data_IF_721721750810
#
_entry.id   IF_721721750810
#
_cell.length_a   1.000
_cell.length_b   1.000
_cell.length_c   1.000
_cell.angle_alpha   90.00
_cell.angle_beta   90.00
_cell.angle_gamma   90.00
#
_symmetry.space_group_name_H-M   'P 1'
#
loop_
_entity.id
_entity.type
_entity.pdbx_description
1 polymer ?
#
# COMPACT_ATOMS: atom_id res chain seq x y z
N UNK A 1 22.61 10.10 0.94
CA UNK A 1 23.17 9.59 -0.07
C UNK A 1 24.37 8.77 -0.11
N UNK A 2 24.55 7.74 -0.18
CA UNK A 2 25.55 7.00 0.34
C UNK A 2 26.16 5.98 1.49
N UNK A 3 25.32 4.66 1.86
CA UNK A 3 25.46 4.05 3.18
C UNK A 3 25.04 2.70 2.18
N UNK A 4 24.87 2.45 1.33
CA UNK A 4 24.41 0.78 0.86
C UNK A 4 25.53 -0.14 0.31
N UNK A 5 26.65 0.61 0.00
CA UNK A 5 27.48 0.05 -0.52
C UNK A 5 28.92 -1.15 -0.09
N UNK A 6 28.46 -1.64 0.89
CA UNK A 6 29.43 -2.55 1.54
C UNK A 6 28.87 -3.65 2.77
N UNK A 7 27.40 -4.29 1.90
CA UNK A 7 26.94 -5.84 2.46
C UNK A 7 28.61 -6.47 2.14
N UNK A 8 29.44 -6.97 2.87
CA UNK A 8 31.00 -7.43 2.60
C UNK A 8 30.11 -9.60 2.50
N UNK A 9 30.08 -10.16 1.61
CA UNK A 9 30.56 -11.67 1.75
C UNK A 9 30.89 -12.33 2.59
N UNK A 10 29.94 -12.78 3.75
CA UNK A 10 30.46 -13.38 4.91
C UNK A 10 29.25 -13.90 5.70
N UNK A 11 27.98 -13.37 5.65
CA UNK A 11 26.92 -13.15 7.03
C UNK A 11 26.17 -13.65 6.46
N UNK A 12 25.15 -14.80 7.13
CA UNK A 12 24.33 -15.77 6.94
C UNK A 12 23.11 -15.54 6.01
N UNK A 13 23.32 -15.89 4.77
CA UNK A 13 22.36 -15.96 3.77
C UNK A 13 21.09 -16.96 4.32
N UNK A 14 19.88 -15.82 4.37
CA UNK A 14 18.36 -16.64 4.41
C UNK A 14 18.01 -17.92 3.47
N UNK A 15 18.55 -18.99 4.38
CA UNK A 15 18.50 -20.29 3.78
C UNK A 15 17.71 -20.58 3.17
N UNK A 16 18.13 -20.93 1.47
CA UNK A 16 17.22 -20.79 0.72
C UNK A 16 16.25 -19.75 -0.15
N UNK A 17 16.30 -18.89 -0.08
CA UNK A 17 16.07 -17.29 -0.86
C UNK A 17 16.45 -17.12 -1.95
N UNK A 18 15.59 -18.08 -3.30
CA UNK A 18 16.03 -17.79 -4.33
C UNK A 18 16.08 -16.53 -4.88
N UNK A 19 16.98 -15.15 -4.86
CA UNK A 19 17.18 -13.66 -5.05
C UNK A 19 15.95 -14.01 -6.80
N UNK A 20 15.17 -13.19 -7.01
CA UNK A 20 14.75 -12.36 -7.87
C UNK A 20 15.69 -11.46 -8.95
N UNK A 21 16.05 -12.41 -10.10
CA UNK A 21 16.78 -12.12 -11.13
C UNK A 21 16.52 -11.22 -11.96
N UNK A 22 16.89 -10.08 -11.96
CA UNK A 22 16.27 -9.28 -13.36
C UNK A 22 16.79 -8.59 -14.10
N UNK A 23 16.70 -8.07 -15.55
CA UNK A 23 17.61 -7.06 -16.23
C UNK A 23 16.37 -5.35 -15.55
N UNK A 24 17.22 -4.86 -15.86
CA UNK A 24 16.39 -3.27 -16.66
C UNK A 24 17.08 -3.35 -17.31
N UNK A 25 15.43 -1.76 -18.08
CA UNK A 25 16.41 -1.09 -19.30
C UNK A 25 15.41 -0.19 -18.85
N UNK A 26 16.13 0.94 -19.62
CA UNK A 26 14.85 2.44 -19.71
C UNK A 26 15.15 3.13 -20.83
N UNK A 27 13.77 3.02 -21.88
CA UNK A 27 13.59 3.65 -22.77
C UNK A 27 13.74 5.05 -23.18
N UNK A 28 14.25 5.56 -24.42
CA UNK A 28 14.35 7.28 -24.76
C UNK A 28 12.94 8.04 -24.16
N UNK A 29 11.87 7.25 -23.86
CA UNK A 29 10.74 8.11 -23.31
C UNK A 29 10.82 8.13 -21.82
N UNK A 30 11.73 7.55 -21.20
CA UNK A 30 11.87 7.21 -19.88
C UNK A 30 10.78 6.60 -19.22
N UNK A 31 10.31 5.54 -19.87
CA UNK A 31 9.56 4.45 -19.54
C UNK A 31 10.87 3.54 -18.46
N UNK A 32 10.76 2.94 -17.78
CA UNK A 32 11.71 1.99 -16.99
C UNK A 32 10.72 0.64 -17.59
N UNK A 33 11.81 -0.27 -17.73
CA UNK A 33 11.31 -1.79 -18.02
C UNK A 33 12.20 -2.62 -16.97
N UNK A 34 11.59 -3.55 -16.56
CA UNK A 34 12.04 -4.82 -15.55
C UNK A 34 11.55 -5.88 -15.81
N UNK A 35 12.45 -6.67 -16.10
CA UNK A 35 12.22 -8.23 -16.76
C UNK A 35 13.09 -9.27 -15.69
N UNK A 36 12.16 -10.18 -15.57
CA UNK A 36 12.24 -11.60 -14.52
C UNK A 36 12.21 -12.80 -15.36
N UNK A 37 13.08 -13.60 -15.43
CA UNK A 37 12.91 -14.79 -16.13
C UNK A 37 12.45 -16.22 -15.49
N UNK A 38 11.18 -16.82 -15.92
CA UNK A 38 10.82 -18.01 -14.70
C UNK A 38 10.64 -19.10 -16.09
N UNK A 39 11.39 -20.11 -16.37
CA UNK A 39 10.85 -21.05 -17.20
C UNK A 39 10.04 -22.04 -16.82
N UNK A 40 9.89 -22.27 -15.14
CA UNK A 40 8.92 -23.14 -14.63
C UNK A 40 6.89 -22.88 -14.59
N UNK A 41 6.97 -21.95 -14.75
CA UNK A 41 5.77 -21.55 -15.28
C UNK A 41 5.16 -21.24 -17.10
N UNK A 42 4.25 -21.41 -17.60
CA UNK A 42 3.81 -20.97 -18.82
C UNK A 42 3.08 -19.49 -18.74
N UNK A 43 3.10 -19.11 -18.26
CA UNK A 43 2.32 -17.90 -17.75
C UNK A 43 3.17 -16.42 -17.92
N UNK A 44 3.21 -15.21 -18.31
CA UNK A 44 3.60 -14.00 -18.47
C UNK A 44 2.67 -13.25 -17.24
N UNK A 45 3.48 -12.30 -16.58
CA UNK A 45 2.88 -11.65 -15.92
C UNK A 45 2.99 -10.17 -15.95
N UNK A 46 2.69 -8.94 -16.53
CA UNK A 46 2.90 -7.80 -16.94
C UNK A 46 2.25 -6.78 -15.22
N UNK A 47 3.06 -5.83 -15.20
CA UNK A 47 2.52 -5.21 -14.27
C UNK A 47 3.05 -3.40 -14.37
N UNK A 48 2.16 -2.76 -14.22
CA UNK A 48 2.67 -1.04 -14.50
C UNK A 48 2.15 -0.29 -13.43
N UNK A 49 3.73 -0.14 -12.65
CA UNK A 49 3.06 0.86 -11.18
C UNK A 49 3.06 2.38 -12.04
N UNK A 50 2.24 3.09 -12.05
CA UNK A 50 2.84 4.60 -12.12
C UNK A 50 2.75 4.97 -10.31
N UNK A 51 3.97 6.41 -10.79
CA UNK A 51 3.94 6.76 -9.68
C UNK A 51 3.00 8.02 -9.29
N UNK A 52 1.73 7.48 -8.70
CA UNK A 52 0.85 8.12 -8.83
C UNK A 52 -0.46 7.63 -7.58
N UNK A 53 -0.69 8.55 -6.72
CA UNK A 53 -2.03 8.19 -5.58
C UNK A 53 -2.42 9.13 -4.83
N UNK A 54 -3.31 9.05 -3.52
CA UNK A 54 -3.82 9.79 -3.58
C UNK A 54 -3.31 11.10 -2.55
N UNK A 55 -1.79 11.24 -2.45
CA UNK A 55 -1.05 12.12 -1.92
C UNK A 55 -0.72 13.16 -2.75
N UNK A 56 -1.09 13.32 -4.08
CA UNK A 56 -0.94 13.41 -5.19
C UNK A 56 -1.89 14.03 -6.21
N UNK A 57 -2.95 14.13 -5.25
CA UNK A 57 -4.09 14.98 -5.66
C UNK A 57 -4.06 16.30 -5.00
N UNK A 58 -4.98 17.01 -5.65
CA UNK A 58 -5.77 18.76 -4.88
C UNK A 58 -6.49 18.63 -4.08
N UNK A 59 -6.47 19.24 -2.64
CA UNK A 59 -7.12 18.83 -1.64
C UNK A 59 -8.49 19.72 -1.83
N UNK A 60 -8.90 20.21 -2.73
CA UNK A 60 -10.16 20.70 -3.56
C UNK A 60 -10.75 20.15 -4.27
N UNK A 61 -9.74 18.56 -4.98
CA UNK A 61 -10.37 17.81 -5.82
C UNK A 61 -9.95 16.33 -5.32
N UNK A 62 -10.11 15.35 -4.41
CA UNK A 62 -9.61 14.64 -3.91
C UNK A 62 -10.23 13.10 -4.40
N UNK A 63 -10.18 11.61 -4.51
CA UNK A 63 -10.27 10.75 -4.62
C UNK A 63 -9.91 10.72 -6.70
N UNK A 64 -9.24 11.17 -7.33
CA UNK A 64 -8.99 11.55 -8.09
C UNK A 64 -8.16 10.14 -8.60
N UNK A 65 -7.03 9.69 -8.11
CA UNK A 65 -6.16 8.67 -8.45
C UNK A 65 -7.15 7.25 -8.07
N UNK A 66 -7.90 7.42 -7.58
CA UNK A 66 -9.20 6.15 -7.58
C UNK A 66 -9.76 6.58 -8.97
N UNK A 67 -10.52 7.68 -8.52
CA UNK A 67 -11.48 7.58 -9.98
C UNK A 67 -10.54 6.72 -11.22
N UNK A 68 -8.79 7.22 -11.41
CA UNK A 68 -8.69 6.48 -12.28
C UNK A 68 -8.25 5.53 -12.43
N UNK A 69 -7.76 4.29 -11.27
CA UNK A 69 -8.23 3.23 -11.37
C UNK A 69 -9.44 2.95 -12.08
N UNK A 70 -10.84 2.93 -12.16
CA UNK A 70 -11.70 3.12 -12.75
C UNK A 70 -11.96 3.25 -14.05
N UNK A 71 -11.69 4.54 -14.17
CA UNK A 71 -11.51 5.09 -15.78
C UNK A 71 -10.50 4.21 -16.73
N UNK A 72 -9.67 3.55 -16.29
CA UNK A 72 -8.31 2.94 -17.35
C UNK A 72 -9.02 1.42 -17.30
N UNK A 73 -10.04 1.13 -17.14
CA UNK A 73 -10.86 0.24 -17.69
C UNK A 73 -12.63 0.35 -17.98
N UNK A 74 -12.02 1.91 -18.60
CA UNK A 74 -13.59 2.34 -18.70
C UNK A 74 -13.65 2.47 -20.56
N UNK A 75 -11.96 2.03 -20.91
CA UNK A 75 -11.90 2.00 -22.24
C UNK A 75 -10.99 2.66 -22.69
N UNK A 76 -9.91 3.04 -23.94
CA UNK A 76 -8.78 3.57 -24.52
C UNK A 76 -9.74 3.80 -25.88
N UNK A 77 -8.96 4.81 -26.17
CA UNK A 77 -8.75 5.51 -27.73
C UNK A 77 -9.20 4.52 -28.67
N UNK A 78 -8.97 3.34 -29.16
CA UNK A 78 -8.60 2.44 -30.18
C UNK A 78 -9.25 0.91 -29.44
N UNK A 79 -8.92 0.87 -28.17
CA UNK A 79 -10.26 -0.07 -27.84
C UNK A 79 -10.93 0.16 -26.80
N UNK A 80 -12.34 0.09 -26.95
CA UNK A 80 -13.42 0.09 -26.18
C UNK A 80 -13.56 -0.65 -25.35
N UNK A 81 -13.41 -2.32 -25.49
CA UNK A 81 -13.83 -3.20 -24.75
C UNK A 81 -12.41 -4.13 -24.30
N UNK A 82 -11.81 -3.36 -23.06
CA UNK A 82 -10.65 -3.98 -22.45
C UNK A 82 -10.98 -5.53 -21.85
N UNK A 83 -11.35 -5.68 -21.06
CA UNK A 83 -12.11 -7.10 -20.50
C UNK A 83 -12.44 -8.16 -21.42
N UNK A 84 -12.60 -7.89 -22.53
CA UNK A 84 -13.34 -8.64 -23.57
C UNK A 84 -12.16 -8.88 -24.74
N UNK A 85 -11.34 -8.26 -24.74
CA UNK A 85 -9.80 -8.46 -25.33
C UNK A 85 -9.24 -9.44 -24.49
N UNK A 86 -9.19 -9.02 -23.11
CA UNK A 86 -8.30 -9.44 -22.09
C UNK A 86 -9.08 -10.81 -21.86
N UNK A 87 -9.92 -11.06 -21.57
CA UNK A 87 -10.84 -12.50 -21.59
C UNK A 87 -10.75 -13.43 -22.95
N UNK A 88 -10.36 -13.36 -23.82
CA UNK A 88 -9.68 -13.49 -25.15
C UNK A 88 -8.65 -14.19 -25.07
N UNK A 89 -7.51 -13.52 -24.35
CA UNK A 89 -5.82 -13.92 -24.56
C UNK A 89 -6.66 -14.65 -22.90
N UNK A 90 -7.35 -15.62 -22.14
CA UNK A 90 -7.15 -15.95 -21.29
C UNK A 90 -6.49 -15.57 -20.17
N UNK A 91 -6.54 -13.82 -20.35
CA UNK A 91 -5.85 -13.37 -19.11
C UNK A 91 -6.96 -12.59 -17.75
N UNK A 92 -6.11 -12.86 -16.57
CA UNK A 92 -6.78 -12.37 -15.64
C UNK A 92 -5.90 -11.02 -15.22
N UNK A 93 -6.98 -10.45 -14.70
CA UNK A 93 -6.30 -8.55 -14.72
C UNK A 93 -7.23 -8.16 -13.30
N UNK A 94 -5.98 -6.91 -13.22
CA UNK A 94 -6.95 -6.33 -11.86
C UNK A 94 -5.68 -4.82 -11.61
N UNK A 95 -6.39 -4.07 -10.42
CA UNK A 95 -5.93 -2.72 -10.35
C UNK A 95 -5.80 -2.67 -8.42
N UNK A 96 -4.82 -1.90 -8.37
CA UNK A 96 -5.36 -0.80 -6.98
C UNK A 96 -4.39 0.24 -7.04
N UNK A 97 -5.21 1.22 -6.45
CA UNK A 97 -4.88 2.56 -5.75
C UNK A 97 -4.57 2.89 -4.44
N UNK A 98 -3.34 2.77 -4.11
CA UNK A 98 -3.04 3.31 -2.69
C UNK A 98 -3.05 4.88 -2.28
N UNK A 99 -1.95 5.59 -1.61
CA UNK A 99 -1.57 6.66 -1.02
C UNK A 99 -0.71 7.05 -2.03
N UNK A 100 0.31 6.22 -2.33
CA UNK A 100 1.45 6.69 -3.25
C UNK A 100 1.68 6.11 -4.70
N UNK A 101 0.51 5.31 -4.89
CA UNK A 101 0.88 4.72 -6.15
C UNK A 101 -0.10 4.19 -6.36
N UNK A 102 -0.11 4.04 -8.42
CA UNK A 102 -1.70 3.08 -8.68
C UNK A 102 -0.81 1.87 -9.40
N UNK A 103 -1.36 1.12 -9.51
CA UNK A 103 -0.97 -0.03 -9.88
C UNK A 103 -1.86 -1.16 -10.97
N UNK A 104 -1.47 -1.43 -12.19
CA UNK A 104 -2.51 -2.62 -12.70
C UNK A 104 -1.71 -3.45 -13.69
N UNK A 105 -2.05 -4.98 -13.30
CA UNK A 105 -1.46 -5.79 -13.56
C UNK A 105 -2.16 -6.76 -14.63
N UNK A 106 -1.86 -7.65 -15.47
CA UNK A 106 -2.51 -8.17 -16.53
C UNK A 106 -1.76 -9.94 -16.16
N UNK A 107 -1.90 -10.74 -16.32
CA UNK A 107 -1.28 -12.22 -16.30
C UNK A 107 -2.24 -13.13 -17.23
N UNK A 108 -1.55 -13.75 -17.84
CA UNK A 108 -1.91 -14.69 -18.95
C UNK A 108 -1.18 -15.59 -19.47
N UNK A 109 -1.11 -16.56 -20.81
CA UNK A 109 -0.47 -17.39 -21.19
C UNK A 109 0.69 -16.64 -21.95
N UNK A 110 2.32 -16.97 -21.86
CA UNK A 110 3.32 -15.96 -22.36
C UNK A 110 3.29 -16.13 -23.77
N UNK A 111 2.47 -16.93 -24.43
CA UNK A 111 2.36 -16.72 -26.08
C UNK A 111 1.55 -15.42 -26.43
N UNK A 112 1.19 -15.38 -25.43
CA UNK A 112 -0.47 -13.58 -25.61
C UNK A 112 0.44 -12.77 -24.78
N UNK A 113 1.96 -12.62 -24.24
CA UNK A 113 2.51 -11.41 -24.00
C UNK A 113 1.90 -10.23 -25.07
N UNK A 114 2.25 -10.04 -25.72
CA UNK A 114 2.00 -9.10 -27.44
C UNK A 114 0.90 -8.20 -26.61
N UNK A 115 -0.28 -9.57 -26.43
CA UNK A 115 -2.00 -8.77 -26.26
C UNK A 115 -1.90 -7.99 -24.96
N UNK A 116 -1.20 -8.37 -24.01
CA UNK A 116 -0.93 -7.45 -22.77
C UNK A 116 -0.41 -6.14 -22.86
N UNK A 117 0.54 -6.12 -23.38
CA UNK A 117 1.59 -4.83 -23.92
C UNK A 117 0.93 -3.72 -24.81
N UNK A 118 0.04 -4.54 -26.21
CA UNK A 118 -1.35 -3.90 -26.60
C UNK A 118 -1.64 -2.70 -26.11
N UNK A 119 -2.68 -3.49 -24.91
CA UNK A 119 -3.85 -3.41 -23.91
C UNK A 119 -3.35 -2.12 -23.16
N UNK A 120 -2.10 -2.35 -22.41
CA UNK A 120 -1.73 -1.65 -21.50
C UNK A 120 -1.04 -0.27 -22.12
N UNK A 121 -0.24 -0.34 -23.05
CA UNK A 121 0.25 0.55 -24.18
C UNK A 121 -1.16 1.79 -24.79
N UNK A 122 -2.01 0.89 -25.23
CA UNK A 122 -3.44 2.15 -25.29
C UNK A 122 -3.43 3.13 -24.62
N UNK A 123 -3.73 1.87 -23.43
CA UNK A 123 -4.66 2.79 -22.03
C UNK A 123 -3.49 4.00 -21.66
N UNK A 124 -2.44 4.03 -21.70
CA UNK A 124 -1.18 4.96 -21.12
C UNK A 124 -1.08 6.05 -22.20
N UNK A 125 -1.44 5.71 -23.53
CA UNK A 125 -1.45 6.74 -24.30
C UNK A 125 -2.20 7.43 -24.33
N UNK A 126 -3.84 7.35 -24.52
CA UNK A 126 -4.86 7.71 -24.66
C UNK A 126 -6.29 7.04 -24.40
N UNK A 127 -7.01 7.66 -23.24
CA UNK A 127 -8.32 6.83 -22.40
C UNK A 127 -9.62 7.21 -23.69
N UNK A 128 -10.20 7.10 -23.55
CA UNK A 128 -11.84 7.28 -24.22
C UNK A 128 -12.12 8.59 -22.57
N UNK A 129 -11.77 9.85 -23.30
CA UNK A 129 -12.29 11.20 -22.56
C UNK A 129 -13.61 11.36 -23.23
N UNK A 130 -14.61 10.73 -22.67
CA UNK A 130 -16.04 10.99 -23.21
C UNK A 130 -16.87 11.44 -21.47
N UNK A 131 -17.82 12.71 -21.93
CA UNK A 131 -18.89 12.84 -20.48
C UNK A 131 -19.52 11.49 -20.10
N UNK A 132 -19.68 10.50 -21.06
CA UNK A 132 -20.52 9.57 -20.96
C UNK A 132 -20.00 8.03 -20.24
N UNK A 133 -18.23 8.27 -20.17
CA UNK A 133 -17.34 7.25 -19.86
C UNK A 133 -16.83 8.21 -18.79
N UNK A 134 -16.80 9.00 -18.15
CA UNK A 134 -16.88 10.14 -16.69
C UNK A 134 -17.91 9.85 -15.85
N UNK A 135 -18.89 10.12 -17.04
CA UNK A 135 -20.23 10.10 -15.69
C UNK A 135 -20.57 8.38 -15.03
N UNK A 136 -20.39 7.77 -15.88
CA UNK A 136 -20.22 6.15 -15.30
C UNK A 136 -19.48 5.59 -14.29
N UNK A 137 -18.38 6.26 -14.34
CA UNK A 137 -17.07 6.14 -13.49
C UNK A 137 -17.65 7.15 -11.87
N UNK A 138 -17.79 8.07 -12.42
CA UNK A 138 -18.02 8.73 -11.10
C UNK A 138 -19.47 8.13 -10.33
N UNK A 139 -20.60 7.49 -11.10
CA UNK A 139 -21.15 7.16 -10.57
C UNK A 139 -20.85 5.30 -9.50
N UNK A 140 -20.15 4.78 -10.52
CA UNK A 140 -19.35 3.56 -10.09
C UNK A 140 -18.59 3.99 -8.57
N UNK A 141 -17.38 4.71 -8.18
CA UNK A 141 -17.13 5.47 -6.95
C UNK A 141 -18.12 5.93 -6.21
N UNK A 142 -19.09 7.04 -6.63
CA UNK A 142 -20.30 7.27 -5.53
C UNK A 142 -20.82 5.79 -5.23
N UNK A 143 -21.16 5.30 -5.93
CA UNK A 143 -22.29 3.86 -5.14
C UNK A 143 -20.58 3.29 -4.70
N UNK A 144 -19.53 3.00 -4.69
CA UNK A 144 -18.87 2.19 -3.97
C UNK A 144 -18.41 3.16 -2.76
N UNK A 145 -18.26 4.49 -2.77
CA UNK A 145 -18.62 5.51 -1.38
C UNK A 145 -19.41 4.87 -0.66
N UNK A 146 -20.53 4.90 -1.08
CA UNK A 146 -21.98 4.35 0.01
C UNK A 146 -21.83 3.47 0.36
N UNK A 147 -21.36 1.89 -0.70
CA UNK A 147 -21.29 0.67 0.23
C UNK A 147 -19.63 0.31 1.17
N UNK A 148 -18.97 1.09 0.80
CA UNK A 148 -17.88 0.66 1.47
C UNK A 148 -17.65 1.65 2.72
N UNK A 149 -18.08 2.92 3.03
CA UNK A 149 -18.13 4.21 3.93
C UNK A 149 -18.98 4.69 4.61
N UNK A 150 -20.61 4.31 4.02
CA UNK A 150 -21.81 4.92 4.83
C UNK A 150 -22.61 3.72 5.06
N UNK A 151 -22.86 2.77 4.15
CA UNK A 151 -23.87 1.46 4.70
C UNK A 151 -23.06 0.52 5.34
N UNK A 152 -21.67 0.33 5.40
CA UNK A 152 -21.06 -0.60 6.20
C UNK A 152 -20.86 0.01 7.72
N UNK A 153 -21.10 -1.26 9.16
CA UNK A 153 -20.35 -0.99 9.82
C UNK A 153 -19.16 -0.71 10.12
N UNK A 154 -18.67 0.46 10.73
CA UNK A 154 -17.14 0.84 10.70
C UNK A 154 -16.35 1.27 9.52
N UNK A 155 -17.46 1.69 8.67
CA UNK A 155 -16.79 1.89 7.15
C UNK A 155 -15.92 3.57 7.44
N UNK A 156 -16.60 4.35 8.28
CA UNK A 156 -15.99 6.07 7.83
C UNK A 156 -15.19 6.20 8.94
N UNK A 157 -14.47 4.70 9.36
CA UNK A 157 -13.45 5.04 10.71
C UNK A 157 -11.94 5.57 10.14
N UNK A 158 -11.79 5.05 9.03
CA UNK A 158 -10.56 5.52 8.39
C UNK A 158 -10.56 7.49 7.96
N UNK A 159 -11.96 7.60 7.26
CA UNK A 159 -11.69 9.03 7.10
C UNK A 159 -11.75 9.54 8.59
N UNK A 160 -12.23 9.47 9.48
CA UNK A 160 -12.08 10.16 10.92
C UNK A 160 -10.86 9.97 11.60
N UNK A 161 -9.99 8.67 11.44
CA UNK A 161 -8.69 8.57 11.73
C UNK A 161 -7.86 9.93 11.25
N UNK A 162 -7.58 9.79 9.42
CA UNK A 162 -7.18 9.81 9.01
C UNK A 162 -6.74 11.52 9.30
N UNK A 163 -7.55 12.30 9.18
CA UNK A 163 -7.78 13.42 9.91
C UNK A 163 -7.27 13.96 11.27
N UNK A 164 -7.25 13.12 12.09
CA UNK A 164 -7.11 13.61 13.32
C UNK A 164 -5.69 12.66 13.36
N UNK A 165 -4.51 11.88 12.78
CA UNK A 165 -3.56 11.90 12.70
C UNK A 165 -2.68 12.81 11.82
N UNK A 166 -2.93 13.30 10.87
CA UNK A 166 -2.34 13.81 10.09
C UNK A 166 -2.90 15.46 9.78
N UNK A 167 -2.72 16.52 9.92
CA UNK A 167 -3.27 17.84 9.98
C UNK A 167 -2.72 18.55 8.37
N UNK A 168 -1.80 18.39 7.57
CA UNK A 168 -1.17 19.21 6.83
C UNK A 168 -0.81 18.28 5.49
N UNK A 169 -0.11 17.22 5.88
CA UNK A 169 0.29 16.05 4.94
C UNK A 169 -0.87 15.27 4.28
N UNK A 170 -0.70 14.72 2.96
CA UNK A 170 -2.24 14.71 2.17
C UNK A 170 -2.30 13.11 2.28
N UNK A 171 -1.64 12.48 3.16
CA UNK A 171 -2.47 11.23 3.93
C UNK A 171 -3.51 11.24 5.11
N UNK A 172 -4.27 12.61 5.22
CA UNK A 172 -4.94 13.38 6.08
C UNK A 172 -6.45 13.04 4.89
N UNK A 173 -6.53 12.37 4.04
CA UNK A 173 -7.34 11.67 3.49
C UNK A 173 -7.29 9.97 2.75
N UNK A 174 -8.74 9.21 2.09
CA UNK A 174 -8.50 8.07 2.27
C UNK A 174 -8.23 8.48 0.46
N UNK A 175 -7.88 7.22 -0.40
CA UNK A 175 -7.94 7.12 -1.36
C UNK A 175 -9.07 7.30 -2.29
N UNK A 176 -10.47 6.75 -1.55
CA UNK A 176 -11.56 7.53 -2.05
C UNK A 176 -12.24 9.00 -2.01
N UNK A 177 -11.00 9.81 -1.52
CA UNK A 177 -11.28 11.11 -1.66
C UNK A 177 -11.45 11.92 0.13
N UNK A 178 -11.64 12.90 0.35
CA UNK A 178 -12.34 13.55 1.93
C UNK A 178 -13.43 13.93 1.51
N UNK A 179 -13.98 14.11 0.32
CA UNK A 179 -15.45 14.09 0.24
C UNK A 179 -15.76 13.74 -1.18
N UNK A 180 -17.10 13.03 -1.40
CA UNK A 180 -17.56 12.22 -2.64
C UNK A 180 -17.77 13.56 -3.42
N UNK A 181 -18.22 14.50 -3.05
CA UNK A 181 -18.41 15.80 -3.72
C UNK A 181 -17.46 16.21 -4.61
N UNK A 182 -16.22 15.98 -4.19
CA UNK A 182 -15.01 16.41 -5.35
C UNK A 182 -14.90 15.24 -6.66
N UNK A 183 -15.16 13.85 -6.29
CA UNK A 183 -15.44 13.30 -7.63
C UNK A 183 -16.59 13.46 -8.54
N UNK A 184 -17.97 13.77 -7.70
CA UNK A 184 -19.07 14.09 -8.65
C UNK A 184 -19.30 15.44 -8.95
N UNK A 185 -18.40 16.40 -9.04
CA UNK A 185 -18.00 17.45 -9.62
C UNK A 185 -17.05 17.27 -10.77
N UNK A 186 -16.21 16.54 -10.16
CA UNK A 186 -15.03 16.54 -11.77
C UNK A 186 -15.43 16.51 -13.05
N UNK A 187 -14.85 17.45 -13.49
CA UNK A 187 -14.86 17.78 -14.97
C UNK A 187 -13.80 17.16 -15.87
N UNK A 188 -14.64 16.75 -17.28
CA UNK A 188 -13.46 16.34 -17.69
C UNK A 188 -11.82 16.89 -18.31
N UNK A 189 -12.10 18.18 -18.00
CA UNK A 189 -10.77 19.16 -18.27
C UNK A 189 -10.04 18.70 -17.07
N UNK A 190 -10.39 18.59 -15.58
CA UNK A 190 -9.48 18.34 -14.75
C UNK A 190 -8.96 16.78 -14.44
N UNK A 191 -9.82 15.99 -15.32
CA UNK A 191 -9.66 14.80 -15.79
C UNK A 191 -8.09 14.18 -16.42
N UNK A 192 -8.60 15.02 -17.30
CA UNK A 192 -7.61 14.74 -19.02
C UNK A 192 -6.28 15.55 -18.52
N UNK A 193 -6.53 17.09 -17.29
CA UNK A 193 -4.96 17.55 -16.44
C UNK A 193 -4.46 16.04 -15.85
N UNK A 194 -5.00 16.09 -15.72
CA UNK A 194 -4.72 14.88 -13.91
C UNK A 194 -3.63 13.48 -14.96
N UNK A 195 -4.26 13.01 -16.26
CA UNK A 195 -4.30 12.10 -16.59
C UNK A 195 -2.98 12.33 -17.48
N UNK A 196 -2.54 13.57 -18.30
CA UNK A 196 -1.64 14.18 -18.77
C UNK A 196 -0.16 14.27 -18.11
N UNK A 197 -0.80 14.73 -16.65
CA UNK A 197 0.46 14.98 -15.50
C UNK A 197 1.09 13.50 -15.37
N UNK A 198 0.47 12.73 -15.05
CA UNK A 198 0.55 11.66 -14.15
C UNK A 198 1.02 10.18 -14.93
N UNK A 199 -0.35 9.90 -15.99
CA UNK A 199 -0.07 8.87 -16.30
C UNK A 199 0.88 8.69 -17.52
N UNK A 200 2.41 9.05 -17.56
CA UNK A 200 3.20 8.98 -18.63
C UNK A 200 4.25 8.25 -18.70
N UNK A 201 4.80 7.58 -19.63
CA UNK A 201 6.36 6.47 -19.75
C UNK A 201 7.48 6.95 -18.62
N UNK A 202 7.61 8.08 -18.58
CA UNK A 202 8.45 8.96 -18.05
C UNK A 202 8.09 8.88 -16.01
N UNK A 203 6.76 8.65 -15.88
CA UNK A 203 6.67 8.39 -14.32
C UNK A 203 5.65 6.96 -14.20
N UNK A 204 5.87 5.74 -15.12
CA UNK A 204 5.52 4.72 -14.85
C UNK A 204 6.82 3.93 -15.13
N UNK A 205 6.60 2.62 -14.47
CA UNK A 205 7.69 1.20 -14.31
C UNK A 205 6.81 -0.29 -15.30
N UNK A 206 7.20 -0.73 -16.14
CA UNK A 206 6.72 -1.93 -16.38
C UNK A 206 7.43 -3.13 -15.76
N UNK A 207 7.08 -3.77 -15.33
CA UNK A 207 7.74 -5.12 -15.01
C UNK A 207 7.14 -6.39 -15.67
N UNK A 208 7.75 -7.29 -16.06
CA UNK A 208 7.05 -8.43 -16.83
C UNK A 208 8.14 -9.69 -16.23
N UNK A 209 7.05 -10.71 -15.71
CA UNK A 209 7.72 -11.92 -14.86
C UNK A 209 7.13 -13.29 -15.66
N UNK A 210 7.93 -14.08 -15.59
CA UNK A 210 7.41 -15.45 -16.09
C UNK A 210 8.05 -16.13 -17.07
N UNK A 211 7.18 -16.88 -18.35
CA UNK A 211 8.23 -17.57 -19.06
C UNK A 211 8.41 -16.79 -20.53
N UNK A 212 9.21 -15.65 -20.24
CA UNK A 212 9.67 -14.66 -20.97
C UNK A 212 11.06 -14.97 -21.35
N UNK A 213 11.21 -14.21 -22.87
CA UNK A 213 12.76 -14.17 -22.90
C UNK A 213 13.03 -12.64 -22.91
N UNK A 214 14.03 -11.91 -22.05
CA UNK A 214 14.24 -10.67 -21.95
C UNK A 214 14.62 -9.44 -23.10
N UNK A 215 15.03 -10.16 -24.34
CA UNK A 215 14.91 -9.22 -25.61
C UNK A 215 14.15 -9.05 -26.28
N UNK A 216 12.82 -10.03 -26.09
CA UNK A 216 11.85 -10.26 -26.88
C UNK A 216 11.07 -9.33 -25.86
N UNK A 217 11.09 -9.26 -24.99
CA UNK A 217 10.05 -8.48 -23.76
C UNK A 217 10.36 -7.04 -24.47
N UNK A 218 11.60 -6.88 -23.79
CA UNK A 218 12.54 -5.07 -24.56
C UNK A 218 11.84 -5.12 -25.56
N UNK A 219 12.20 -5.37 -26.83
CA UNK A 219 11.63 -5.75 -28.05
C UNK A 219 10.28 -5.10 -28.30
N UNK A 220 9.11 -5.53 -27.64
CA UNK A 220 7.94 -5.76 -27.83
C UNK A 220 7.10 -4.37 -27.14
N UNK A 221 8.04 -3.92 -25.58
CA UNK A 221 8.01 -2.94 -24.81
C UNK A 221 8.09 -1.90 -25.53
N UNK A 222 9.33 -1.77 -26.09
CA UNK A 222 9.99 -0.66 -27.39
C UNK A 222 8.76 -0.44 -28.57
N UNK A 223 8.57 -1.34 -28.85
CA UNK A 223 7.68 -1.88 -30.30
C UNK A 223 5.99 -0.91 -29.53
N UNK A 224 5.52 -1.27 -28.45
CA UNK A 224 4.63 -0.59 -28.01
C UNK A 224 4.29 0.97 -27.55
N UNK A 225 4.70 0.78 -26.50
CA UNK A 225 5.60 2.22 -25.65
C UNK A 225 6.01 3.34 -26.04
N UNK A 226 7.44 3.11 -26.68
CA UNK A 226 8.35 3.75 -27.38
C UNK A 226 7.93 4.67 -27.88
N UNK A 227 6.76 4.83 -28.75
CA UNK A 227 6.35 5.95 -28.99
C UNK A 227 5.59 7.06 -28.64
N UNK A 228 4.75 6.52 -27.10
CA UNK A 228 4.13 7.30 -26.40
C UNK A 228 4.89 8.44 -25.78
N UNK A 229 4.62 9.53 -25.91
CA UNK A 229 5.02 11.04 -25.53
C UNK A 229 5.67 11.29 -24.14
N UNK A 230 7.06 11.28 -23.98
CA UNK A 230 7.07 11.78 -22.62
C UNK A 230 6.43 12.68 -22.00
N UNK A 231 6.19 12.37 -20.67
CA UNK A 231 5.17 13.50 -19.97
C UNK A 231 6.39 14.44 -19.11
N UNK A 232 5.86 15.49 -18.50
CA UNK A 232 6.84 16.81 -17.32
C UNK A 232 7.44 16.06 -16.41
N UNK A 233 8.52 15.75 -16.19
CA UNK A 233 8.59 15.79 -14.38
C UNK A 233 7.81 15.71 -13.92
N UNK A 234 7.32 15.20 -12.72
CA UNK A 234 6.53 15.20 -11.55
C UNK A 234 7.42 15.55 -10.45
N UNK A 235 7.42 16.84 -9.97
CA UNK A 235 8.05 17.58 -8.81
C UNK A 235 7.17 17.75 -7.93
N UNK A 236 7.54 16.68 -6.71
CA UNK A 236 6.74 16.87 -5.76
C UNK A 236 7.16 17.37 -4.34
N UNK A 237 6.44 18.20 -4.26
CA UNK A 237 6.67 19.94 -3.44
C UNK A 237 5.53 19.20 -1.64
N UNK A 238 4.85 17.77 -1.33
CA UNK A 238 4.12 17.44 -0.25
C UNK A 238 4.74 18.44 1.14
N UNK A 239 3.96 19.18 1.81
CA UNK A 239 3.88 19.00 2.96
C UNK A 239 4.24 18.86 4.01
N UNK A 240 5.40 18.35 4.92
CA UNK A 240 6.12 18.09 5.73
C UNK A 240 4.96 17.69 7.03
N UNK A 241 4.48 16.96 7.60
CA UNK A 241 3.79 16.54 8.65
C UNK A 241 3.94 17.20 9.56
N UNK A 242 3.97 18.27 10.71
CA UNK A 242 4.42 18.61 11.94
C UNK A 242 4.50 17.32 12.92
N UNK A 243 5.73 17.47 13.92
CA UNK A 243 5.62 16.42 14.86
C UNK A 243 4.54 16.67 16.01
N UNK A 244 4.12 15.58 15.86
CA UNK A 244 2.90 16.06 17.09
C UNK A 244 3.10 16.11 18.60
N UNK A 245 3.10 17.21 19.56
CA UNK A 245 3.39 17.99 20.45
C UNK A 245 2.33 17.02 21.57
N UNK A 246 1.20 17.10 20.73
CA UNK A 246 0.14 16.89 22.36
C UNK A 246 -0.68 15.62 21.32
N UNK A 247 -1.46 14.85 22.63
CA UNK A 247 -2.56 13.85 22.45
C UNK A 247 -3.74 14.67 21.35
N UNK A 248 -4.24 13.49 21.09
CA UNK A 248 -5.21 14.09 19.97
C UNK A 248 -6.87 12.96 20.10
N UNK A 249 -7.27 13.33 20.25
CA UNK A 249 -8.61 12.25 20.98
C UNK A 249 -10.13 13.17 20.12
N UNK A 250 -10.96 12.13 19.22
CA UNK A 250 -11.83 12.00 18.84
C UNK A 250 -12.63 10.84 19.33
N UNK A 251 -14.50 11.34 19.44
CA UNK A 251 -15.34 10.76 20.41
C UNK A 251 -16.75 10.57 19.08
N UNK A 252 -16.93 9.63 18.29
CA UNK A 252 -18.18 9.46 17.91
C UNK A 252 -18.76 8.26 17.99
N UNK A 253 -20.46 8.24 17.63
CA UNK A 253 -21.26 7.83 18.02
C UNK A 253 -21.79 7.08 16.86
N UNK A 254 -21.96 5.45 17.08
CA UNK A 254 -22.69 5.45 15.59
C UNK A 254 -23.11 3.99 15.89
N UNK A 255 -23.99 3.51 15.35
CA UNK A 255 -25.14 2.31 14.71
C UNK A 255 -23.89 0.96 14.34
N UNK A 256 -23.74 0.25 15.33
CA UNK A 256 -22.59 -0.54 14.91
C UNK A 256 -22.35 -1.35 16.07
N UNK A 257 -22.24 -2.98 16.24
CA UNK A 257 -22.23 -3.91 16.79
C UNK A 257 -21.65 -3.92 18.27
N UNK A 258 -20.34 -3.52 18.10
CA UNK A 258 -18.99 -2.86 19.42
C UNK A 258 -18.58 -2.02 19.17
N UNK A 259 -18.21 -1.11 20.55
CA UNK A 259 -17.42 0.11 20.38
C UNK A 259 -16.05 -0.69 19.57
N UNK A 260 -15.81 0.62 19.26
CA UNK A 260 -13.49 0.40 18.81
C UNK A 260 -12.89 1.49 19.61
N UNK A 261 -11.89 1.07 20.00
CA UNK A 261 -11.14 2.02 20.03
C UNK A 261 -9.92 2.00 18.88
N UNK A 262 -9.55 3.01 18.31
CA UNK A 262 -8.11 2.89 17.76
C UNK A 262 -7.33 3.94 17.92
N UNK A 263 -6.12 3.47 18.54
CA UNK A 263 -4.99 4.48 18.45
C UNK A 263 -3.54 4.66 17.59
N UNK A 264 -3.49 5.67 16.96
CA UNK A 264 -2.89 5.82 15.94
C UNK A 264 -1.42 6.86 16.52
N UNK A 265 -0.19 6.13 16.25
CA UNK A 265 1.58 6.65 16.72
C UNK A 265 1.65 6.79 14.82
N UNK A 266 2.58 8.12 14.60
CA UNK A 266 3.52 8.30 14.09
C UNK A 266 4.46 7.86 13.68
N UNK A 267 4.71 7.10 12.45
CA UNK A 267 6.22 5.97 12.20
C UNK A 267 6.72 6.74 11.22
N UNK A 268 8.35 6.16 10.96
CA UNK A 268 9.11 6.49 10.31
C UNK A 268 8.49 6.20 8.43
N UNK A 269 9.35 7.24 7.58
CA UNK A 269 8.90 6.75 6.33
C UNK A 269 9.46 5.43 6.06
N UNK A 270 8.83 4.95 4.65
CA UNK A 270 9.55 3.54 3.65
C UNK A 270 10.96 3.22 3.88
N UNK A 271 11.94 4.31 3.86
CA UNK A 271 13.08 3.91 3.30
C UNK A 271 14.05 3.99 4.54
N UNK A 272 13.12 4.05 5.78
CA UNK A 272 13.70 4.49 7.20
C UNK A 272 14.12 3.15 8.08
N UNK A 273 15.88 2.77 8.30
CA UNK A 273 15.73 1.36 8.88
C UNK A 273 14.77 1.08 9.66
N UNK A 274 14.51 2.33 10.86
CA UNK A 274 13.58 1.60 11.89
C UNK A 274 11.87 1.11 11.09
N UNK A 275 11.72 1.08 10.23
CA UNK A 275 10.33 0.69 9.21
C UNK A 275 10.28 -0.70 9.48
N UNK A 276 11.59 -1.75 9.49
CA UNK A 276 11.41 -3.17 9.66
C UNK A 276 11.24 -3.42 11.27
N UNK A 277 11.27 -2.30 11.86
CA UNK A 277 11.29 -2.41 13.76
C UNK A 277 9.91 -2.31 13.78
N UNK A 278 9.17 -1.28 12.93
CA UNK A 278 8.01 -0.80 13.82
C UNK A 278 7.42 -2.07 12.88
N UNK A 279 7.43 -2.41 12.11
CA UNK A 279 6.57 -3.78 11.22
C UNK A 279 6.55 -4.94 12.42
N UNK A 280 7.97 -5.37 12.55
CA UNK A 280 8.05 -6.49 14.22
C UNK A 280 7.76 -5.93 15.01
N UNK A 281 7.59 -4.82 15.61
CA UNK A 281 6.94 -4.53 16.63
C UNK A 281 5.22 -4.97 16.51
N UNK A 282 4.78 -4.60 15.25
CA UNK A 282 3.46 -5.02 15.27
C UNK A 282 2.89 -6.89 15.00
N UNK A 283 3.88 -7.18 14.55
CA UNK A 283 3.67 -8.81 14.84
C UNK A 283 4.10 -9.28 15.77
N UNK A 284 5.19 -8.43 16.84
CA UNK A 284 5.45 -9.15 18.17
C UNK A 284 3.49 -8.94 19.36
N UNK A 285 2.88 -7.31 18.82
CA UNK A 285 1.71 -7.33 19.85
C UNK A 285 0.54 -8.10 19.17
N UNK A 286 0.49 -8.16 17.67
CA UNK A 286 -0.77 -8.81 17.51
C UNK A 286 -0.74 -10.17 16.65
N UNK A 287 0.48 -10.12 15.83
CA UNK A 287 0.39 -11.07 14.44
C UNK A 287 0.13 -12.96 15.21
N UNK A 288 -0.86 -13.34 14.94
CA UNK A 288 -1.51 -14.78 15.57
C UNK A 288 -1.79 -14.86 16.70
N UNK A 289 -2.13 -15.96 17.29
CA UNK A 289 -3.02 -16.28 18.58
C UNK A 289 -1.72 -16.28 19.60
N UNK A 290 -0.28 -16.38 19.46
CA UNK A 290 0.61 -16.47 20.29
C UNK A 290 1.00 -15.14 20.60
N UNK A 291 0.63 -14.26 19.99
CA UNK A 291 1.04 -12.70 19.90
C UNK A 291 0.59 -11.99 21.38
N UNK A 292 1.37 -10.86 21.92
CA UNK A 292 1.13 -10.44 23.16
C UNK A 292 -0.36 -9.78 23.55
N UNK A 293 -0.96 -9.17 22.71
CA UNK A 293 -2.31 -8.34 22.89
C UNK A 293 -3.29 -9.43 22.70
N UNK A 294 -3.59 -10.41 22.12
CA UNK A 294 -4.13 -11.40 21.73
C UNK A 294 -4.28 -11.82 23.40
N UNK A 295 -2.87 -13.05 23.72
CA UNK A 295 -3.00 -13.95 24.94
C UNK A 295 -3.20 -12.98 26.29
N UNK A 296 -2.53 -11.61 26.15
CA UNK A 296 -3.29 -10.91 27.82
C UNK A 296 -4.75 -10.31 27.24
N UNK A 297 -4.73 -9.45 26.28
CA UNK A 297 -6.29 -8.74 26.56
C UNK A 297 -7.88 -9.41 25.86
N UNK A 298 -7.10 -10.22 25.14
CA UNK A 298 -8.52 -11.13 24.54
C UNK A 298 -8.45 -12.49 24.89
N UNK A 299 -7.90 -13.26 25.10
CA UNK A 299 -7.49 -14.61 25.99
C UNK A 299 -7.93 -14.86 27.75
N UNK A 300 -7.12 -14.04 27.91
CA UNK A 300 -6.94 -13.77 29.57
C UNK A 300 -8.14 -12.45 30.67
N UNK A 301 -7.41 -11.71 29.86
CA UNK A 301 -8.27 -10.65 30.07
C UNK A 301 -9.60 -10.73 30.01
N UNK A 302 -10.08 -10.67 28.86
CA UNK A 302 -11.21 -10.64 27.80
C UNK A 302 -12.00 -9.69 27.78
N UNK A 303 -11.06 -8.32 27.73
CA UNK A 303 -11.47 -6.70 27.18
C UNK A 303 -11.77 -6.74 25.37
N UNK A 304 -11.26 -7.81 24.83
CA UNK A 304 -11.28 -7.14 23.54
C UNK A 304 -11.74 -9.03 23.35
N UNK A 305 -13.26 -8.21 21.77
CA UNK A 305 -13.23 -9.60 21.29
C UNK A 305 -12.23 -10.09 19.75
N UNK A 306 -11.28 -8.75 19.49
CA UNK A 306 -10.81 -9.01 18.16
C UNK A 306 -9.73 -7.51 18.97
N UNK A 307 -8.08 -7.57 18.61
CA UNK A 307 -7.73 -6.71 18.48
C UNK A 307 -6.18 -6.71 17.68
N UNK A 308 -6.21 -6.01 16.79
CA UNK A 308 -5.04 -5.92 15.91
C UNK A 308 -3.90 -4.77 16.10
N UNK A 309 -2.51 -4.96 15.76
CA UNK A 309 -1.84 -3.57 15.02
C UNK A 309 -1.04 -4.01 14.17
N UNK A 310 -0.84 -3.13 13.45
CA UNK A 310 -0.57 -2.89 11.93
C UNK A 310 0.28 -1.42 11.79
N UNK A 311 1.09 -1.58 10.55
CA UNK A 311 1.80 -0.47 10.33
C UNK A 311 1.35 0.19 8.68
N UNK A 312 0.89 1.35 8.51
CA UNK A 312 0.16 1.58 7.23
C UNK A 312 0.97 1.59 5.95
N UNK A 313 2.39 1.18 5.62
CA UNK A 313 3.32 0.86 4.83
C UNK A 313 3.42 1.77 3.54
N UNK A 314 3.03 3.32 3.78
CA UNK A 314 3.07 4.40 2.84
C UNK A 314 4.68 5.11 3.19
N UNK A 315 4.95 5.27 1.79
CA UNK A 315 6.19 5.78 1.47
C UNK A 315 6.84 6.93 1.81
N UNK A 316 5.74 8.03 2.52
CA UNK A 316 6.24 9.09 3.29
C UNK A 316 5.84 8.62 4.98
N UNK A 317 5.95 9.56 5.51
CA UNK A 317 5.74 9.51 6.93
C UNK A 317 4.36 8.38 7.84
N UNK A 318 4.21 7.28 7.95
CA UNK A 318 3.12 6.76 7.67
C UNK A 318 2.68 6.59 9.35
N UNK A 319 1.77 5.30 9.98
CA UNK A 319 1.23 5.05 11.11
C UNK A 319 1.48 3.83 11.46
N UNK A 320 1.87 4.02 12.58
CA UNK A 320 1.56 2.44 13.83
C UNK A 320 0.10 2.30 14.40
N UNK A 321 -0.72 2.07 13.75
CA UNK A 321 -2.21 1.28 14.23
C UNK A 321 -2.37 0.38 15.15
N UNK A 322 -3.49 0.57 16.14
CA UNK A 322 -4.00 -0.61 17.57
C UNK A 322 -5.55 -0.33 17.02
N UNK A 323 -5.86 -0.94 16.51
CA UNK A 323 -7.42 -1.43 16.66
C UNK A 323 -7.61 -2.75 17.51
N UNK A 324 -8.87 -1.97 18.41
CA UNK A 324 -9.39 -2.76 19.62
C UNK A 324 -10.85 -2.89 19.08
N UNK A 325 -12.14 -4.19 19.32
CA UNK A 325 -13.17 -4.05 19.37
C UNK A 325 -13.50 -4.59 20.60
N UNK A 326 -13.87 -4.08 21.43
CA UNK A 326 -14.35 -4.22 22.61
C UNK A 326 -15.52 -5.10 23.13
N UNK A 327 -15.19 -6.44 24.20
CA UNK A 327 -16.31 -7.17 24.57
C UNK A 327 -17.22 -6.45 25.21
N UNK A 328 -18.30 -7.07 25.63
CA UNK A 328 -19.27 -6.27 26.27
C UNK A 328 -19.41 -6.00 27.34
N UNK A 329 -19.85 -5.02 28.23
CA UNK A 329 -19.40 -4.39 29.49
C UNK A 329 -18.08 -3.68 29.99
N UNK A 330 -17.05 -3.86 28.58
CA UNK A 330 -15.67 -2.99 29.18
C UNK A 330 -15.90 -1.68 28.40
N UNK A 331 -15.81 -0.64 29.55
CA UNK A 331 -15.49 0.61 29.16
C UNK A 331 -14.46 1.28 28.49
N UNK A 332 -14.72 2.51 27.55
CA UNK A 332 -13.91 2.43 26.42
C UNK A 332 -11.97 3.16 27.28
N UNK A 333 -12.12 3.36 28.84
CA UNK A 333 -11.54 3.90 29.02
C UNK A 333 -10.50 2.63 29.82
N UNK A 334 -11.02 1.40 30.00
CA UNK A 334 -10.24 0.08 30.51
C UNK A 334 -9.75 -0.02 29.67
N UNK A 335 -10.55 -0.09 28.21
CA UNK A 335 -9.84 -0.49 26.99
C UNK A 335 -8.26 -0.09 26.64
N UNK A 336 -8.87 1.53 26.61
CA UNK A 336 -7.15 2.22 26.23
C UNK A 336 -6.42 1.93 27.26
N UNK A 337 -6.49 2.09 28.27
CA UNK A 337 -5.53 2.08 29.80
C UNK A 337 -4.94 0.58 29.48
N UNK A 338 -5.73 -0.45 28.87
CA UNK A 338 -4.99 -2.11 28.95
C UNK A 338 -3.86 -2.24 27.38
N UNK A 339 -4.31 -1.19 26.57
CA UNK A 339 -3.57 -1.07 25.24
C UNK A 339 -2.41 -0.33 25.08
N UNK A 340 -2.35 0.83 26.25
CA UNK A 340 -1.00 1.74 26.84
C UNK A 340 -0.50 0.57 27.81
N UNK A 341 -0.51 -0.04 28.18
CA UNK A 341 -0.14 -1.27 29.50
C UNK A 341 0.86 -2.23 28.52
N UNK A 342 0.19 -2.88 27.22
CA UNK A 342 1.05 -3.37 26.24
C UNK A 342 1.91 -2.78 25.40
N UNK A 343 1.56 -1.49 24.66
CA UNK A 343 3.12 -0.54 24.44
C UNK A 343 3.76 -0.28 25.52
N UNK A 344 3.87 -0.03 26.47
CA UNK A 344 4.53 0.61 27.54
C UNK A 344 5.23 -0.73 27.80
N UNK A 345 5.01 -2.36 27.98
CA UNK A 345 5.25 -3.09 28.14
C UNK A 345 6.35 -3.75 27.32
N UNK A 346 6.31 -3.57 25.73
CA UNK A 346 7.38 -3.47 24.40
C UNK A 346 8.66 -2.12 25.04
N UNK A 347 8.23 -1.40 25.30
CA UNK A 347 8.90 -0.19 25.65
C UNK A 347 10.07 -0.33 26.87
N UNK A 348 9.35 -0.51 27.91
CA UNK A 348 10.06 -0.74 29.06
C UNK A 348 10.76 -1.93 29.60
N UNK A 349 10.39 -3.01 28.57
CA UNK A 349 10.93 -4.53 28.87
C UNK A 349 11.57 -4.88 27.66
N UNK A 350 12.31 -5.95 27.48
CA UNK A 350 13.14 -6.18 26.32
C UNK A 350 12.14 -7.85 26.02
N UNK A 351 11.90 -7.62 24.74
CA UNK A 351 11.41 -8.35 24.11
C UNK A 351 12.44 -10.38 24.57
N UNK A 352 11.76 -11.00 24.32
CA UNK A 352 12.76 -12.56 24.99
C UNK A 352 13.23 -12.70 23.36
N UNK A 353 14.27 -13.25 23.05
CA UNK A 353 15.42 -13.82 21.79
C UNK A 353 14.22 -15.20 20.95
N UNK A 354 13.93 -15.40 21.59
CA UNK A 354 12.52 -16.47 21.25
C UNK A 354 11.48 -15.76 20.17
N UNK A 355 11.03 -14.50 20.99
CA UNK A 355 9.69 -13.95 20.41
C UNK A 355 10.41 -13.26 19.30
N UNK A 356 11.44 -12.17 19.35
CA UNK A 356 11.84 -11.84 18.37
C UNK A 356 11.91 -13.06 16.91
N UNK A 357 12.94 -14.16 16.89
CA UNK A 357 12.80 -14.83 16.29
C UNK A 357 11.79 -15.30 15.35
N UNK A 358 10.87 -15.91 16.50
CA UNK A 358 9.81 -16.40 15.90
C UNK A 358 8.83 -14.86 15.06
N UNK A 359 8.48 -14.14 15.04
CA UNK A 359 8.03 -13.16 14.66
C UNK A 359 9.20 -12.65 13.46
N UNK A 360 10.60 -12.53 13.09
CA UNK A 360 11.46 -12.78 12.12
C UNK A 360 11.03 -13.96 11.44
N UNK A 361 10.92 -15.26 11.53
CA UNK A 361 10.54 -16.47 11.17
C UNK A 361 9.30 -16.16 9.78
N UNK A 362 7.90 -15.75 10.77
CA UNK A 362 6.75 -15.44 10.25
C UNK A 362 7.20 -14.52 9.30
N UNK A 363 8.32 -13.30 9.15
CA UNK A 363 8.09 -12.60 8.11
C UNK A 363 8.86 -13.03 7.06
N UNK A 364 10.03 -14.01 6.95
CA UNK A 364 10.19 -14.75 6.37
C UNK A 364 9.55 -15.54 5.55
N UNK A 365 9.13 -16.24 6.06
CA UNK A 365 7.81 -17.25 5.42
C UNK A 365 6.94 -16.72 4.71
N UNK A 366 6.78 -14.81 4.93
CA UNK A 366 5.12 -14.50 4.03
C UNK A 366 6.26 -14.29 2.91
N UNK A 367 7.57 -13.14 3.31
CA UNK A 367 8.82 -12.98 1.99
C UNK A 367 8.63 -14.32 0.80
N UNK A 368 8.77 -14.91 1.11
CA UNK A 368 8.87 -16.45 0.53
C UNK A 368 7.41 -16.40 -0.60
N UNK A 369 6.32 -17.21 0.54
CA UNK A 369 5.32 -17.19 -0.18
C UNK A 369 4.82 -15.71 -1.16
N UNK A 370 5.51 -14.79 -0.83
CA UNK A 370 4.51 -13.58 -1.90
C UNK A 370 5.66 -13.50 -2.93
N UNK A 371 6.74 -14.55 -3.41
CA UNK A 371 7.68 -14.83 -4.22
C UNK A 371 6.75 -15.62 -5.64
N UNK A 372 6.20 -16.65 -4.56
CA UNK A 372 5.86 -17.74 -5.50
C UNK A 372 4.96 -17.50 -6.84
N UNK A 373 3.98 -16.59 -7.23
CA UNK A 373 3.31 -16.50 -8.45
C UNK A 373 4.79 -15.03 -9.04
N UNK A 374 4.26 -15.27 -10.83
CA UNK A 374 5.15 -14.20 -11.45
C UNK A 374 4.58 -13.01 -11.43
N UNK A 375 3.70 -12.34 -11.14
CA UNK A 375 2.87 -11.56 -10.86
C UNK A 375 3.57 -10.64 -9.28
N UNK A 376 3.61 -11.45 -8.16
CA UNK A 376 4.10 -10.75 -7.16
C UNK A 376 5.06 -10.43 -7.06
N UNK A 377 6.47 -11.24 -8.03
CA UNK A 377 7.58 -11.06 -8.09
C UNK A 377 7.95 -9.73 -9.10
N UNK A 378 6.79 -9.19 -10.25
CA UNK A 378 6.77 -8.15 -10.85
C UNK A 378 6.49 -7.13 -10.15
N UNK A 379 5.62 -6.91 -9.45
CA UNK A 379 4.94 -6.26 -8.22
C UNK A 379 6.31 -5.31 -7.33
N UNK A 380 6.71 -6.31 -6.76
CA UNK A 380 7.90 -6.37 -5.56
C UNK A 380 8.89 -5.43 -6.26
N UNK A 381 9.50 -5.82 -7.56
CA UNK A 381 10.91 -5.39 -8.54
C UNK A 381 10.11 -4.26 -8.67
N UNK A 382 8.85 -3.61 -9.63
CA UNK A 382 8.44 -2.33 -9.47
C UNK A 382 8.17 -1.38 -8.48
N UNK A 383 8.13 -2.11 -7.12
CA UNK A 383 7.46 -1.64 -6.04
C UNK A 383 8.85 -1.22 -5.41
N UNK A 384 9.88 -1.35 -5.39
CA UNK A 384 11.30 -1.24 -5.42
C UNK A 384 12.00 -0.31 -6.23
N UNK A 385 12.21 -0.64 -7.32
CA UNK A 385 11.96 0.15 -8.50
C UNK A 385 11.64 2.23 -7.96
N UNK A 386 10.35 2.09 -8.03
CA UNK A 386 9.60 3.21 -7.41
C UNK A 386 10.88 4.07 -6.05
N UNK A 387 10.75 3.22 -5.51
CA UNK A 387 11.66 3.51 -3.92
C UNK A 387 13.18 3.70 -4.57
N UNK A 388 13.16 3.81 -5.58
CA UNK A 388 14.81 4.06 -6.06
C UNK A 388 15.38 2.71 -6.90
N UNK A 389 15.82 2.01 -6.43
CA UNK A 389 16.17 0.47 -6.63
C UNK A 389 15.63 -0.64 -5.79
N UNK A 390 15.13 -1.57 -7.34
CA UNK A 390 14.43 -2.66 -7.59
C UNK A 390 15.39 -3.95 -6.91
N UNK A 391 16.69 -3.64 -6.87
CA UNK A 391 17.82 -4.45 -6.12
C UNK A 391 17.45 -4.92 -4.30
N UNK A 392 16.77 -3.63 -4.06
CA UNK A 392 15.96 -3.86 -2.37
C UNK A 392 15.28 -4.90 -2.56
N UNK A 393 14.31 -5.43 -3.33
CA UNK A 393 13.79 -6.61 -3.08
C UNK A 393 14.42 -7.59 -2.55
N UNK A 394 15.38 -7.84 -2.97
CA UNK A 394 16.40 -9.12 -2.75
C UNK A 394 16.79 -8.84 -1.04
N UNK A 395 17.18 -7.25 -0.85
CA UNK A 395 17.76 -7.02 0.39
C UNK A 395 16.71 -6.89 1.36
N UNK A 396 15.73 -7.00 1.32
CA UNK A 396 14.83 -6.66 2.29
C UNK A 396 14.80 -7.83 3.41
N UNK A 397 14.90 -9.14 3.10
CA UNK A 397 15.05 -9.93 3.98
C UNK A 397 15.94 -10.17 4.77
N UNK A 398 17.39 -9.84 4.53
CA UNK A 398 18.18 -9.04 5.74
C UNK A 398 17.73 -7.80 6.76
N UNK A 399 17.18 -7.05 6.34
CA UNK A 399 16.94 -6.08 6.94
C UNK A 399 15.71 -6.20 8.19
N UNK A 400 15.11 -7.45 7.98
CA UNK A 400 14.60 -7.85 8.95
C UNK A 400 15.45 -8.59 9.79
N UNK A 401 16.09 -9.40 9.32
CA UNK A 401 17.13 -10.48 9.76
C UNK A 401 17.88 -9.59 11.05
N UNK A 402 18.23 -8.13 10.47
CA UNK A 402 18.83 -7.46 11.67
C UNK A 402 19.03 -7.03 12.77
N UNK A 403 17.37 -6.69 12.59
CA UNK A 403 16.76 -5.98 13.70
C UNK A 403 17.19 -6.89 15.58
N UNK A 404 17.66 -5.89 16.33
CA UNK A 404 17.77 -6.46 17.68
C UNK A 404 16.92 -6.19 18.57
N UNK A 405 17.10 -6.92 19.76
CA UNK A 405 15.88 -6.92 20.49
C UNK A 405 16.21 -5.59 21.38
N UNK A 406 17.55 -4.65 21.32
CA UNK A 406 17.62 -3.22 21.71
C UNK A 406 16.65 -2.35 20.98
N UNK A 407 16.51 -2.53 19.32
CA UNK A 407 16.16 -2.05 18.03
C UNK A 407 14.63 -1.73 18.61
N UNK A 408 14.11 -2.86 18.71
CA UNK A 408 12.59 -3.51 19.13
C UNK A 408 12.37 -2.34 20.33
N UNK A 409 13.03 -2.00 21.27
CA UNK A 409 12.92 -1.40 22.80
C UNK A 409 13.09 0.45 22.63
N UNK A 410 14.57 0.47 22.01
CA UNK A 410 14.32 1.99 21.62
C UNK A 410 13.16 2.59 20.66
N UNK A 411 12.88 1.64 19.20
CA UNK A 411 12.02 2.51 18.86
C UNK A 411 10.11 2.44 19.58
N UNK A 412 10.05 1.47 20.13
CA UNK A 412 8.85 1.10 21.11
C UNK A 412 8.93 2.65 21.72
N UNK A 413 9.94 2.97 22.87
CA UNK A 413 10.20 3.90 23.13
C UNK A 413 9.99 5.28 23.08
N UNK A 414 10.31 5.44 21.93
CA UNK A 414 10.24 6.93 20.96
C UNK A 414 8.85 7.09 20.64
N UNK A 415 8.65 6.43 19.79
CA UNK A 415 7.09 5.89 19.04
C UNK A 415 5.90 6.08 20.19
N UNK A 416 5.59 5.61 21.12
CA UNK A 416 4.73 5.31 21.82
C UNK A 416 4.52 6.11 23.11
N UNK A 417 4.94 7.41 22.75
CA UNK A 417 4.93 8.51 23.76
C UNK A 417 3.10 8.94 23.92
N UNK A 418 2.72 9.68 25.01
CA UNK A 418 1.18 9.74 25.15
C UNK A 418 0.97 10.80 24.29
N UNK A 419 1.53 11.93 24.17
CA UNK A 419 1.79 13.00 23.39
C UNK A 419 1.76 12.72 21.77
N UNK A 420 2.39 11.95 21.38
CA UNK A 420 2.39 11.35 20.22
C UNK A 420 1.70 10.46 19.47
N UNK A 421 0.04 10.47 20.19
CA UNK A 421 -0.71 9.30 19.95
C UNK A 421 -2.51 10.45 19.69
N UNK A 422 -2.65 9.41 18.53
CA UNK A 422 -4.43 9.78 18.07
C UNK A 422 -5.20 9.04 18.26
N UNK A 423 -6.00 9.23 19.06
CA UNK A 423 -6.82 8.40 19.59
C UNK A 423 -8.70 8.37 19.20
N UNK A 424 -9.06 7.23 18.32
CA UNK A 424 -10.62 7.68 17.83
C UNK A 424 -11.37 6.35 18.94
N UNK A 425 -12.05 7.22 19.64
CA UNK A 425 -13.21 6.59 20.15
C UNK A 425 -14.13 6.07 18.90
N UNK A 426 -14.89 4.87 18.59
CA UNK A 426 -15.47 4.66 17.86
C UNK A 426 -16.58 4.07 18.30
N UNK A 427 -17.99 4.69 19.27
CA UNK A 427 -18.60 4.18 20.44
C UNK A 427 -19.78 3.68 19.78
N UNK A 428 -20.68 2.47 20.24
CA UNK A 428 -21.50 1.91 20.37
C UNK A 428 -22.95 3.16 20.48
N UNK A 429 -24.12 3.05 19.62
CA UNK A 429 -25.16 3.68 20.08
C UNK A 429 -25.49 2.89 21.17
N UNK A 430 -25.64 3.84 22.74
CA UNK A 430 -27.02 3.23 23.32
C UNK A 430 -27.91 2.86 22.94
N UNK A 431 -28.47 1.69 23.08
CA UNK A 431 -30.29 1.37 22.78
C UNK A 431 -31.32 2.27 23.93
N UNK A 432 -31.64 2.79 23.37
CA UNK A 432 -33.04 3.65 23.68
C UNK A 432 -34.01 2.84 24.37
#
# INVERSE_FOLDING_TARGET
VNNFASLRAGEKTFIGQKMIDFRKTTLDNGLTLLTHRDSSTSLASVNILYNVGARDENPDHTGFAHLFEHLMFGGSANIPGYDQVADNAGAENNAFTNNDITNYYITLPAQHLETALWLESDRMNLLDFSEKSLSVQKNVVTEEYRQRYINQPYGDLWLLLRPLAYTVHPYRWCTIGKDIAHVQNATLQQVEDFFFRYYRPNNAIVAIAGNIDHYRAAALVDKWFGSIPRGEAVVRRLPSEPEQTEARELAVHRDVPASVIVKSYKMCHRLHPDYYVFDLISDILSNGKSSRMYNELVKNRRLFTKIDACITGDIDEGQFVVTGYLADGVTPQQADKAIVEQLQAVATQPVGDYELQKVKNNVENTLLFSQYKSIDRAMRIAYFQNLGDAAMANAEPQLYANVTVADIQRVAQQAFQPQRCSTLYYLKNEKQ
#
